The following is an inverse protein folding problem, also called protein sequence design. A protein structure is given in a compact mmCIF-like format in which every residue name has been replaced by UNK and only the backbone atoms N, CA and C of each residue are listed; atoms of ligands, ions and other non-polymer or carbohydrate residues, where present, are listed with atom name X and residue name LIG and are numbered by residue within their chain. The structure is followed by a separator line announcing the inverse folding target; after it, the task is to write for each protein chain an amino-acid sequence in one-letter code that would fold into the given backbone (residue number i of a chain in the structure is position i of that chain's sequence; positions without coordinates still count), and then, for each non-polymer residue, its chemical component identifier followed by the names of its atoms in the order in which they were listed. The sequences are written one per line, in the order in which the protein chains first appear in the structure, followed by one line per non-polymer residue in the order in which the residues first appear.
data_IF_349432747274
#
_entry.id   IF_349432747274
#
_cell.length_a   1.000
_cell.length_b   1.000
_cell.length_c   1.000
_cell.angle_alpha   90.00
_cell.angle_beta   90.00
_cell.angle_gamma   90.00
#
_symmetry.space_group_name_H-M   'P 1'
#
loop_
_entity.id
_entity.type
_entity.pdbx_description
1 polymer ?
#
# COMPACT_ATOMS: atom_id res chain seq x y z
N UNK A 1 7.74 44.68 17.99
CA UNK A 1 6.56 43.98 17.27
C UNK A 1 6.92 43.00 15.99
N UNK A 2 7.69 43.73 15.23
CA UNK A 2 8.14 43.32 14.09
C UNK A 2 8.41 41.71 13.56
N UNK A 3 9.33 41.60 14.38
CA UNK A 3 10.13 40.64 15.07
C UNK A 3 9.23 39.31 15.13
N UNK A 4 8.27 39.38 16.01
CA UNK A 4 7.04 37.94 16.75
C UNK A 4 6.01 37.57 14.88
N UNK A 5 6.07 39.10 13.96
CA UNK A 5 5.56 38.71 13.06
C UNK A 5 6.35 38.03 12.10
N UNK A 6 7.26 38.31 11.77
CA UNK A 6 8.70 37.31 10.88
C UNK A 6 9.02 36.23 11.15
N UNK A 7 8.74 35.97 12.75
CA UNK A 7 8.89 34.43 13.23
C UNK A 7 7.64 33.45 13.12
N UNK A 8 6.49 34.11 13.34
CA UNK A 8 5.58 33.26 13.04
C UNK A 8 5.24 33.01 11.71
N UNK A 9 5.71 34.07 10.92
CA UNK A 9 5.54 33.67 9.52
C UNK A 9 6.22 32.37 9.10
N UNK A 10 7.74 32.49 9.15
CA UNK A 10 8.80 31.75 8.90
C UNK A 10 8.34 30.24 9.80
N UNK A 11 7.78 30.56 10.84
CA UNK A 11 7.03 28.80 11.26
C UNK A 11 6.14 28.41 10.92
N UNK A 12 5.13 28.74 10.40
CA UNK A 12 4.27 28.58 9.56
C UNK A 12 4.74 28.24 8.32
N UNK A 13 5.59 28.78 7.24
CA UNK A 13 6.27 28.34 6.13
C UNK A 13 6.77 27.09 6.19
N UNK A 14 7.97 26.64 7.69
CA UNK A 14 8.42 25.73 8.05
C UNK A 14 7.50 24.02 8.16
N UNK A 15 6.41 24.70 9.15
CA UNK A 15 5.49 23.45 9.00
C UNK A 15 4.56 23.01 8.18
N UNK A 16 4.12 24.30 7.28
CA UNK A 16 3.40 23.91 5.88
C UNK A 16 4.29 22.69 5.02
N UNK A 17 5.73 23.33 4.86
CA UNK A 17 6.67 22.63 3.96
C UNK A 17 6.78 20.80 4.10
N UNK A 18 7.01 20.48 6.09
CA UNK A 18 7.41 19.59 6.72
C UNK A 18 6.10 18.55 6.24
N UNK A 19 4.70 19.30 6.35
CA UNK A 19 3.71 18.68 6.04
C UNK A 19 3.59 18.07 4.67
N UNK A 20 3.98 19.02 3.25
CA UNK A 20 3.64 18.80 2.34
C UNK A 20 4.57 17.61 1.81
N UNK A 21 5.94 17.52 2.44
CA UNK A 21 6.94 16.44 2.41
C UNK A 21 6.51 15.33 3.23
N UNK A 22 5.55 15.46 3.98
CA UNK A 22 5.23 13.88 5.00
C UNK A 22 3.51 13.37 3.99
N UNK A 23 2.68 14.28 3.09
CA UNK A 23 1.97 13.86 2.25
C UNK A 23 1.84 13.13 1.40
N UNK A 24 3.50 12.79 1.17
CA UNK A 24 4.01 12.27 0.05
C UNK A 24 4.41 11.31 -0.08
N UNK A 25 3.68 10.05 0.95
CA UNK A 25 3.70 8.70 1.18
C UNK A 25 4.11 8.25 0.00
N UNK A 26 5.02 7.09 -0.39
CA UNK A 26 4.48 6.68 -1.87
C UNK A 26 3.93 5.41 -1.30
N UNK A 27 2.86 5.08 -2.04
CA UNK A 27 1.89 4.04 -2.26
C UNK A 27 2.81 2.55 -1.79
N UNK A 28 3.32 2.09 -0.97
CA UNK A 28 3.87 1.26 -1.18
C UNK A 28 2.75 -0.06 -0.60
N UNK A 29 2.30 0.01 -0.62
CA UNK A 29 1.07 -1.39 0.07
C UNK A 29 0.18 -1.64 -0.79
N UNK A 30 0.02 -1.41 -1.82
CA UNK A 30 -0.74 -1.24 -3.34
C UNK A 30 -0.25 -1.52 -4.63
N UNK A 31 0.77 -0.74 -4.88
CA UNK A 31 1.89 -0.39 -6.05
C UNK A 31 2.39 -1.92 -6.17
N UNK A 32 2.35 -2.27 -7.11
CA UNK A 32 2.81 -3.15 -7.88
C UNK A 32 4.68 -3.21 -7.99
N UNK A 33 4.73 -2.21 -8.25
CA UNK A 33 6.35 -1.82 -8.41
C UNK A 33 6.89 -1.63 -7.28
N UNK A 34 6.22 -1.53 -6.34
CA UNK A 34 6.66 -0.89 -5.02
C UNK A 34 6.54 -1.50 -3.81
N UNK A 35 6.21 -2.89 -3.91
CA UNK A 35 5.22 -3.76 -2.93
C UNK A 35 6.13 -3.44 -1.70
N UNK A 36 5.83 -3.08 -0.61
CA UNK A 36 6.99 -2.84 1.01
C UNK A 36 8.12 -2.19 0.81
N UNK A 37 8.53 -2.15 -0.25
CA UNK A 37 9.66 -1.20 -0.97
C UNK A 37 9.93 -0.27 -2.27
N UNK A 38 10.75 0.63 -2.23
CA UNK A 38 10.51 1.24 -3.46
C UNK A 38 11.58 0.04 -4.58
N UNK A 39 11.12 -0.08 -5.59
CA UNK A 39 12.13 -0.82 -6.43
C UNK A 39 11.67 -2.51 -6.29
N UNK A 40 10.78 -2.61 -5.72
CA UNK A 40 9.98 -4.01 -5.00
C UNK A 40 8.90 -4.52 -5.70
N UNK A 41 8.90 -4.68 -7.29
CA UNK A 41 7.87 -4.96 -8.01
C UNK A 41 8.00 -6.61 -7.60
N UNK A 42 6.59 -7.27 -7.59
CA UNK A 42 5.50 -8.17 -7.15
C UNK A 42 6.13 -8.99 -8.98
N UNK A 43 5.98 -10.04 -9.11
CA UNK A 43 5.94 -11.01 -10.22
C UNK A 43 4.79 -10.47 -11.02
N UNK A 44 4.25 -11.07 -12.31
CA UNK A 44 3.54 -10.96 -13.20
C UNK A 44 1.94 -11.34 -12.84
N UNK A 45 1.74 -12.49 -12.12
CA UNK A 45 0.57 -13.06 -11.77
C UNK A 45 0.38 -12.58 -10.00
N UNK A 46 1.28 -11.41 -9.58
CA UNK A 46 1.35 -11.05 -8.45
C UNK A 46 0.48 -9.96 -8.12
N UNK A 47 -0.15 -9.71 -6.79
CA UNK A 47 -0.54 -8.49 -6.51
C UNK A 47 -0.08 -7.96 -5.39
N UNK A 48 0.01 -6.90 -4.88
CA UNK A 48 0.62 -6.39 -3.82
C UNK A 48 -0.50 -5.54 -3.40
N UNK A 49 -0.24 -6.36 -1.72
CA UNK A 49 -1.54 -6.48 -0.53
C UNK A 49 -1.00 -5.68 0.64
N UNK A 50 -1.09 -4.83 1.23
CA UNK A 50 -0.44 -4.29 2.14
C UNK A 50 1.28 -4.78 2.33
N UNK A 51 1.57 -3.90 0.84
CA UNK A 51 3.26 -4.37 0.85
C UNK A 51 3.91 -5.65 0.67
N UNK A 52 2.89 -7.17 0.48
CA UNK A 52 2.96 -7.90 0.41
C UNK A 52 3.16 -8.37 -1.29
N UNK A 53 3.57 -9.25 -1.83
CA UNK A 53 2.93 -9.66 -3.09
C UNK A 53 2.53 -10.94 -2.71
N UNK A 54 1.39 -10.98 -3.35
CA UNK A 54 0.10 -12.41 -3.30
C UNK A 54 0.01 -12.87 -4.42
N UNK A 55 0.04 -13.83 -4.64
CA UNK A 55 -0.48 -14.54 -6.14
C UNK A 55 -2.34 -14.66 -5.72
N UNK A 56 -3.29 -13.84 -6.35
CA UNK A 56 -4.72 -13.82 -5.98
C UNK A 56 -5.26 -15.22 -7.09
N UNK A 57 -4.28 -15.97 -7.52
CA UNK A 57 -5.37 -17.05 -8.10
C UNK A 57 -4.94 -18.32 -7.68
N UNK A 58 -4.19 -18.37 -6.41
CA UNK A 58 -3.71 -19.50 -5.61
C UNK A 58 -3.68 -19.05 -4.11
N UNK A 59 -3.42 -18.44 -3.52
CA UNK A 59 -2.90 -18.02 -1.93
C UNK A 59 -5.07 -17.37 -1.64
N UNK A 60 -4.95 -19.06 -0.88
CA UNK A 60 -6.24 -18.80 -0.21
C UNK A 60 -6.82 -17.41 0.77
N UNK A 61 -5.95 -17.08 1.19
CA UNK A 61 -6.25 -15.81 1.56
C UNK A 61 -6.33 -14.25 0.86
N UNK A 62 -6.24 -14.77 -0.03
CA UNK A 62 -5.90 -13.37 -1.19
C UNK A 62 -6.69 -13.97 -2.62
N UNK A 63 -7.64 -15.34 -2.51
CA UNK A 63 -8.39 -15.25 -3.45
C UNK A 63 -8.91 -14.43 -4.25
N UNK A 64 -8.65 -13.76 -5.59
CA UNK A 64 -8.91 -13.36 -6.65
C UNK A 64 -9.30 -11.39 -5.45
N UNK A 65 -7.96 -11.18 -5.02
CA UNK A 65 -8.06 -10.01 -4.69
C UNK A 65 -7.49 -9.93 -3.17
N UNK A 66 -7.01 -9.06 -2.81
CA UNK A 66 -6.49 -8.52 -1.12
C UNK A 66 -7.34 -8.70 -0.36
N UNK A 67 -7.29 -9.95 0.58
CA UNK A 67 -7.98 -10.17 1.95
C UNK A 67 -9.09 -10.50 1.67
N UNK A 68 -9.65 -11.29 0.33
CA UNK A 68 -10.34 -12.42 -0.35
C UNK A 68 -10.11 -13.49 0.18
N UNK A 69 -10.46 -13.90 1.52
CA UNK A 69 -9.92 -15.68 1.94
C UNK A 69 -11.07 -16.50 2.01
N UNK A 70 -11.03 -17.36 1.30
CA UNK A 70 -11.71 -18.59 0.94
C UNK A 70 -12.37 -19.37 2.38
N UNK A 71 -13.31 -19.55 2.18
CA UNK A 71 -14.33 -20.55 3.82
C UNK A 71 -13.19 -21.52 3.95
N UNK A 72 -13.64 -22.27 4.93
CA UNK A 72 -13.00 -23.41 5.51
C UNK A 72 -13.51 -24.38 4.84
N UNK A 73 -12.58 -25.36 4.68
CA UNK A 73 -12.76 -26.31 3.24
C UNK A 73 -12.62 -26.09 1.75
N UNK A 74 -12.67 -24.82 1.61
CA UNK A 74 -12.21 -24.19 -0.05
C UNK A 74 -10.70 -24.38 0.05
N UNK A 75 -10.60 -24.38 -1.73
CA UNK A 75 -9.34 -23.77 -2.30
C UNK A 75 -9.59 -22.37 -2.70
N UNK A 76 -8.45 -22.26 -3.13
CA UNK A 76 -8.33 -20.83 -4.35
C UNK A 76 -7.74 -21.34 -5.47
N UNK A 77 -8.67 -21.55 -7.00
CA UNK A 77 -8.02 -22.22 -8.01
C UNK A 77 -8.54 -21.24 -8.77
N UNK A 78 -7.65 -20.55 -9.94
CA UNK A 78 -7.58 -19.53 -11.18
C UNK A 78 -8.93 -18.20 -10.56
N UNK A 79 -8.69 -17.73 -9.28
CA UNK A 79 -9.37 -16.74 -8.78
C UNK A 79 -10.40 -16.74 -7.94
N UNK A 80 -10.95 -17.94 -8.00
CA UNK A 80 -11.96 -18.14 -7.47
C UNK A 80 -11.98 -19.43 -6.14
N UNK A 81 -12.75 -19.05 -5.27
CA UNK A 81 -12.61 -20.34 -4.00
C UNK A 81 -13.36 -21.52 -4.71
N UNK A 82 -12.88 -22.37 -4.54
CA UNK A 82 -13.54 -23.88 -5.19
C UNK A 82 -13.74 -25.08 -4.03
N UNK A 83 -14.58 -25.43 -3.86
CA UNK A 83 -14.45 -26.92 -3.31
C UNK A 83 -13.27 -27.47 -3.90
N UNK A 84 -12.61 -27.83 -2.83
CA UNK A 84 -11.60 -28.70 -3.15
C UNK A 84 -12.49 -30.06 -2.32
#
# INVERSE_FOLDING_TARGET
MKTFKISYFVVVLITVLAIAITLSEPDLRTNKLNCGRCGKSCQYSEICCKGYCVNPMFDKRHCGGCFKKCNKGRSCAYGMCNYA
#
